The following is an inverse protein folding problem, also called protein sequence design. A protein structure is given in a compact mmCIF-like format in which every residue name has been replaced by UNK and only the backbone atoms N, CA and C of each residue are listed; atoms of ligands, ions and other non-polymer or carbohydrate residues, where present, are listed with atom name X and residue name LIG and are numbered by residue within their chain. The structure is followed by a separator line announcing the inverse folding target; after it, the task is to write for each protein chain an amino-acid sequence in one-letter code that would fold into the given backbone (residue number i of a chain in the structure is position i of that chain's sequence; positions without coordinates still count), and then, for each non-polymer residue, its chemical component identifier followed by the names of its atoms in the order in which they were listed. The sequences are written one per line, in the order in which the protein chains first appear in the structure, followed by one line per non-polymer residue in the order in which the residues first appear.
data_IF_727789521844
#
_entry.id   IF_727789521844
#
_cell.length_a   1.000
_cell.length_b   1.000
_cell.length_c   1.000
_cell.angle_alpha   90.00
_cell.angle_beta   90.00
_cell.angle_gamma   90.00
#
_symmetry.space_group_name_H-M   'P 1'
#
loop_
_entity.id
_entity.type
_entity.pdbx_description
1 polymer ?
#
# COMPACT_ATOMS: atom_id res chain seq x y z
N UNK A 1 -3.41 19.25 -27.77
CA UNK A 1 -1.28 18.92 -26.90
C UNK A 1 -1.77 17.64 -26.42
N UNK A 2 -1.73 16.13 -26.64
CA UNK A 2 -1.54 15.28 -25.58
C UNK A 2 -0.71 15.24 -25.00
N UNK A 3 -0.97 15.59 -23.51
CA UNK A 3 0.10 15.52 -22.24
C UNK A 3 1.15 14.55 -22.97
N UNK A 4 1.86 14.44 -22.98
CA UNK A 4 2.71 12.71 -23.02
C UNK A 4 2.51 12.50 -21.55
N UNK A 5 2.26 11.33 -21.52
CA UNK A 5 1.66 10.84 -19.79
C UNK A 5 3.21 10.00 -19.82
N UNK A 6 3.81 10.57 -18.83
CA UNK A 6 4.94 10.01 -18.15
C UNK A 6 4.52 8.44 -17.45
N UNK A 7 4.87 7.32 -17.61
CA UNK A 7 4.87 6.06 -17.03
C UNK A 7 4.95 6.71 -15.77
N UNK A 8 3.67 6.57 -14.70
CA UNK A 8 3.26 6.81 -14.00
C UNK A 8 3.97 5.09 -13.08
N UNK A 9 5.11 5.40 -11.76
CA UNK A 9 5.48 4.20 -11.39
C UNK A 9 4.81 3.41 -10.05
N UNK A 10 4.45 2.65 -9.81
CA UNK A 10 3.44 1.96 -8.69
C UNK A 10 4.54 1.93 -7.60
N UNK A 11 4.55 2.78 -6.59
CA UNK A 11 5.62 2.46 -5.31
C UNK A 11 3.97 2.23 -4.17
N UNK A 12 4.92 1.15 -3.55
CA UNK A 12 3.78 0.17 -2.65
C UNK A 12 4.12 0.50 -1.38
N UNK A 13 3.27 -0.02 -0.58
CA UNK A 13 3.55 0.15 1.32
C UNK A 13 3.63 -1.30 2.02
N UNK A 14 4.42 -1.26 3.10
CA UNK A 14 4.72 -2.46 3.66
C UNK A 14 3.24 -2.51 4.47
N UNK A 15 2.73 -3.81 4.12
CA UNK A 15 1.74 -4.07 4.72
C UNK A 15 1.77 -5.83 5.59
N UNK A 16 2.38 -5.80 6.53
CA UNK A 16 2.98 -7.11 7.27
C UNK A 16 1.26 -8.23 7.33
N UNK A 17 0.98 -9.18 6.78
CA UNK A 17 0.04 -9.72 7.07
C UNK A 17 -1.31 -9.11 6.57
N UNK A 18 -1.56 -8.32 5.47
CA UNK A 18 -2.60 -7.13 4.71
C UNK A 18 -3.28 -6.37 5.93
N UNK A 19 -2.82 -6.33 7.30
CA UNK A 19 -3.23 -5.43 8.25
C UNK A 19 -3.11 -3.97 8.14
N UNK A 20 -4.02 -2.98 7.58
CA UNK A 20 -4.08 -1.77 7.54
C UNK A 20 -5.23 -1.46 8.48
N UNK A 21 -4.85 0.00 9.45
CA UNK A 21 -5.61 0.57 10.08
C UNK A 21 -6.45 1.62 9.56
N UNK A 22 -8.07 2.04 9.80
CA UNK A 22 -8.34 3.06 9.21
C UNK A 22 -7.81 3.70 9.24
N UNK A 23 -7.40 4.41 10.05
CA UNK A 23 -6.91 6.01 9.59
C UNK A 23 -5.47 5.73 8.93
N UNK A 24 -4.53 4.54 8.91
CA UNK A 24 -3.65 4.52 7.44
C UNK A 24 -4.49 4.71 6.11
N UNK A 25 -5.68 4.06 6.19
CA UNK A 25 -6.50 3.82 5.26
C UNK A 25 -6.51 5.51 4.48
N UNK A 26 -7.46 5.73 5.40
CA UNK A 26 -7.64 7.18 5.12
C UNK A 26 -6.23 8.19 4.56
N UNK A 27 -5.13 7.98 4.68
CA UNK A 27 -4.41 8.92 4.86
C UNK A 27 -3.51 8.47 3.57
N UNK A 28 -3.82 7.23 3.04
CA UNK A 28 -3.42 6.47 1.13
C UNK A 28 -4.16 7.24 0.79
N UNK A 29 -5.82 7.14 1.07
CA UNK A 29 -6.64 7.89 0.12
C UNK A 29 -6.27 9.35 -0.08
N UNK A 30 -6.31 10.07 0.94
CA UNK A 30 -5.92 11.47 0.46
C UNK A 30 -4.72 11.61 -0.31
N UNK A 31 -3.68 11.08 0.23
CA UNK A 31 -2.16 10.63 -0.85
C UNK A 31 -2.36 10.55 -2.19
N UNK A 32 -3.41 9.60 -1.93
CA UNK A 32 -3.34 8.61 -3.49
C UNK A 32 -4.69 9.92 -4.70
N UNK A 33 -5.02 11.06 -3.90
CA UNK A 33 -6.01 12.06 -4.44
C UNK A 33 -5.49 13.45 -4.84
N UNK A 34 -4.11 13.82 -4.23
CA UNK A 34 -3.15 14.67 -4.37
C UNK A 34 -1.91 14.51 -5.06
N UNK A 35 -1.13 12.87 -4.80
CA UNK A 35 -0.05 12.48 -5.60
C UNK A 35 -0.46 11.38 -6.90
N UNK A 36 -1.79 11.04 -6.67
CA UNK A 36 -1.24 9.33 -7.51
C UNK A 36 -3.21 9.48 -8.34
N UNK A 37 -3.68 10.62 -8.79
CA UNK A 37 -4.83 10.13 -9.44
C UNK A 37 -6.28 9.61 -8.34
N UNK A 38 -6.24 9.93 -7.48
CA UNK A 38 -7.41 9.16 -6.91
C UNK A 38 -7.67 7.94 -6.34
N UNK A 39 -6.63 7.01 -7.21
CA UNK A 39 -6.80 5.89 -7.13
C UNK A 39 -6.18 4.56 -6.28
N UNK A 40 -6.12 3.94 -5.69
CA UNK A 40 -5.48 2.80 -4.69
C UNK A 40 -5.11 1.70 -5.58
N UNK A 41 -4.39 0.67 -5.57
CA UNK A 41 -3.74 -0.42 -6.57
C UNK A 41 -3.45 -1.44 -5.08
N UNK A 42 -4.71 -2.42 -5.51
CA UNK A 42 -4.67 -3.48 -4.93
C UNK A 42 -3.75 -4.35 -5.57
N UNK A 43 -2.76 -4.85 -4.77
CA UNK A 43 -1.50 -6.24 -5.90
C UNK A 43 -1.73 -6.96 -4.94
N UNK A 44 -0.97 -8.41 -5.41
CA UNK A 44 -0.94 -9.75 -5.29
C UNK A 44 -1.21 -9.70 -3.12
N UNK A 45 0.44 -8.86 -2.92
CA UNK A 45 0.84 -9.43 -1.61
C UNK A 45 1.07 -7.71 -1.23
N UNK A 46 0.06 -7.20 -1.43
CA UNK A 46 0.02 -5.23 -0.91
C UNK A 46 -0.42 -4.17 -1.61
N UNK A 47 -0.35 -3.29 -1.45
CA UNK A 47 -1.08 -2.01 -1.89
C UNK A 47 -0.12 -0.94 -2.30
N UNK A 48 -0.58 0.09 -3.31
CA UNK A 48 0.21 1.00 -3.39
C UNK A 48 -0.78 2.19 -4.26
N UNK A 49 0.40 3.34 -4.76
CA UNK A 49 -0.05 4.55 -5.47
C UNK A 49 0.50 4.61 -6.93
N UNK A 50 -0.23 4.85 -7.89
CA UNK A 50 0.62 5.28 -8.94
C UNK A 50 1.29 6.74 -9.42
N UNK A 51 1.93 7.43 -9.79
CA UNK A 51 2.34 8.28 -9.72
C UNK A 51 3.89 8.69 -9.64
N UNK A 52 4.35 10.15 -9.62
CA UNK A 52 6.53 9.96 -9.70
C UNK A 52 6.69 9.55 -8.30
N UNK A 53 7.52 8.44 -8.51
CA UNK A 53 8.15 7.52 -7.62
C UNK A 53 8.92 8.40 -6.57
N UNK A 54 9.49 9.62 -6.96
CA UNK A 54 10.66 10.34 -5.88
C UNK A 54 9.35 11.15 -4.66
N UNK A 55 8.35 11.68 -5.11
CA UNK A 55 7.37 12.03 -4.58
C UNK A 55 6.48 11.32 -3.74
N UNK A 56 5.67 10.57 -3.87
CA UNK A 56 5.47 9.34 -3.38
C UNK A 56 6.38 8.68 -2.07
N UNK A 57 7.13 8.15 -2.73
CA UNK A 57 7.95 7.54 -1.47
C UNK A 57 8.70 8.19 -0.45
N UNK A 58 8.72 9.96 -0.86
CA UNK A 58 9.08 10.94 0.16
C UNK A 58 7.01 10.97 1.29
N UNK A 59 6.65 11.45 0.58
CA UNK A 59 5.41 11.71 1.25
C UNK A 59 4.37 10.42 1.61
N UNK A 60 5.21 9.31 1.08
CA UNK A 60 4.59 7.60 2.24
C UNK A 60 5.40 7.78 3.18
N UNK A 61 6.91 8.05 3.60
CA UNK A 61 7.71 8.03 4.30
C UNK A 61 7.25 8.87 5.60
N UNK A 62 7.33 9.98 4.64
CA UNK A 62 7.03 11.31 5.87
C UNK A 62 5.63 11.04 6.63
N UNK A 63 4.68 10.54 6.31
CA UNK A 63 3.76 9.87 7.20
C UNK A 63 4.01 8.51 7.71
N UNK A 64 5.30 7.99 7.56
CA UNK A 64 5.53 6.74 8.25
C UNK A 64 5.18 5.86 8.26
N UNK A 65 4.55 5.71 6.56
CA UNK A 65 4.91 4.37 6.09
C UNK A 65 6.15 3.58 5.66
N UNK A 66 6.43 2.41 5.76
CA UNK A 66 7.59 1.71 5.62
C UNK A 66 7.08 0.91 3.68
N UNK A 67 8.29 1.36 3.30
CA UNK A 67 7.98 0.56 1.83
C UNK A 67 9.05 -0.41 1.39
N UNK A 68 8.50 -1.69 0.60
CA UNK A 68 9.40 -2.65 0.64
C UNK A 68 10.37 -2.54 0.00
N UNK A 69 11.78 -3.25 0.31
CA UNK A 69 12.92 -3.27 0.51
C UNK A 69 13.45 -4.39 -1.12
N UNK A 70 14.10 -4.15 -1.67
CA UNK A 70 14.23 -5.08 -2.73
C UNK A 70 14.35 -6.54 -2.58
N UNK A 71 15.34 -6.68 -1.55
CA UNK A 71 15.53 -8.11 -0.98
C UNK A 71 14.75 -8.74 0.00
N UNK A 72 13.82 -8.07 0.55
CA UNK A 72 13.08 -8.49 1.87
C UNK A 72 11.28 -9.02 0.89
N UNK A 73 11.52 -10.07 1.48
CA UNK A 73 9.71 -10.95 1.33
C UNK A 73 8.99 -10.40 2.23
N UNK A 74 7.45 -9.96 1.74
CA UNK A 74 6.56 -9.66 1.69
C UNK A 74 5.83 -10.85 2.73
N UNK A 75 5.71 -10.61 4.22
CA UNK A 75 4.70 -11.23 5.23
C UNK A 75 2.93 -11.86 4.73
N UNK A 76 2.90 -12.84 4.37
CA UNK A 76 1.50 -12.81 3.80
C UNK A 76 0.72 -13.55 4.82
N UNK A 77 -0.53 -13.26 5.25
CA UNK A 77 -1.76 -14.34 6.29
C UNK A 77 -2.76 -14.18 5.26
N UNK A 78 -3.65 -15.66 5.68
CA UNK A 78 -4.48 -15.45 5.15
C UNK A 78 -5.70 -14.49 6.19
N UNK A 79 -6.23 -13.70 5.21
CA UNK A 79 -7.38 -12.33 5.33
C UNK A 79 -8.75 -13.38 6.38
N UNK A 80 -8.59 -15.01 6.39
CA UNK A 80 -9.95 -15.29 6.92
C UNK A 80 -9.54 -16.18 8.04
N UNK A 81 -8.22 -15.77 8.10
CA UNK A 81 -7.58 -16.94 9.73
C UNK A 81 -8.61 -16.81 10.63
N UNK A 82 -8.95 -17.66 11.42
CA UNK A 82 -10.00 -17.31 12.65
C UNK A 82 -11.01 -17.11 12.47
N UNK A 83 -11.56 -16.95 11.05
CA UNK A 83 -13.04 -16.38 10.95
C UNK A 83 -14.09 -17.60 10.85
N UNK A 84 -13.78 -18.86 10.69
CA UNK A 84 -14.47 -20.14 10.29
C UNK A 84 -13.62 -21.06 10.83
N UNK A 85 -14.24 -21.87 11.98
CA UNK A 85 -13.94 -22.96 12.27
C UNK A 85 -12.26 -22.94 13.06
N UNK A 86 -11.27 -21.58 13.27
CA UNK A 86 -10.35 -21.33 13.67
C UNK A 86 -10.50 -20.87 14.93
N UNK A 87 -9.54 -21.00 16.08
CA UNK A 87 -9.67 -20.34 16.99
C UNK A 87 -9.28 -19.28 17.34
N UNK A 88 -8.37 -18.19 16.53
CA UNK A 88 -7.35 -16.97 16.13
C UNK A 88 -7.00 -16.25 15.46
N UNK A 89 -7.16 -15.59 14.41
CA UNK A 89 -6.71 -14.53 13.88
C UNK A 89 -4.87 -14.96 13.86
N UNK A 90 -4.39 -15.43 12.90
CA UNK A 90 -2.79 -15.83 12.83
C UNK A 90 -1.93 -14.33 13.25
N UNK A 91 -2.83 -13.63 12.81
CA UNK A 91 -2.20 -11.74 12.64
C UNK A 91 -2.07 -11.11 13.91
N UNK A 92 -2.77 -12.06 14.92
CA UNK A 92 -2.58 -11.26 16.20
C UNK A 92 -1.41 -11.91 17.14
#
# INVERSE_FOLDING_TARGET
MPHAHEPADLVEVSLPGGRLAAAQLQLLADLAHEHAGGTLVLTTDGLGLRGNRAELTAQLTGHGFDLPGQHRRRLLASPLSGRLGGHVDVRE
#
